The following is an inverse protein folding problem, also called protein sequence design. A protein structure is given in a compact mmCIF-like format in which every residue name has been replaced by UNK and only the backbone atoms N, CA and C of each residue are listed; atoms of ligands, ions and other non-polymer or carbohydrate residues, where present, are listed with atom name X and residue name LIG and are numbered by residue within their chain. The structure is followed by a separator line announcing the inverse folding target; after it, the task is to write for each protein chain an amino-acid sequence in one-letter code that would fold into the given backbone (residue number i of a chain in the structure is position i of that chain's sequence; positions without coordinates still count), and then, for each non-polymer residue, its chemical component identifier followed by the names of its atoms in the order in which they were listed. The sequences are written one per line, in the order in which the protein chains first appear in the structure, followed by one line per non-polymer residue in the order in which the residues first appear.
data_IF_057396179773
#
_entry.id   IF_057396179773
#
_cell.length_a   1.000
_cell.length_b   1.000
_cell.length_c   1.000
_cell.angle_alpha   90.00
_cell.angle_beta   90.00
_cell.angle_gamma   90.00
#
_symmetry.space_group_name_H-M   'P 1'
#
loop_
_entity.id
_entity.type
_entity.pdbx_description
1 polymer ?
#
# COMPACT_ATOMS: atom_id res chain seq x y z
N UNK A 1 74.70 -32.07 0.99
CA UNK A 1 74.76 -31.09 2.41
C UNK A 1 74.57 -29.14 2.49
N UNK A 2 73.73 -28.77 3.07
CA UNK A 2 73.77 -26.80 3.30
C UNK A 2 73.63 -26.24 2.09
N UNK A 3 72.04 -26.12 1.90
CA UNK A 3 71.32 -24.87 1.98
C UNK A 3 71.58 -23.59 1.44
N UNK A 4 70.88 -22.96 0.22
CA UNK A 4 70.10 -21.65 0.19
C UNK A 4 70.52 -20.47 1.13
N UNK A 5 70.38 -19.23 0.24
CA UNK A 5 69.86 -18.17 -0.13
C UNK A 5 70.14 -16.95 -1.05
N UNK A 6 68.90 -16.47 -2.16
CA UNK A 6 69.60 -15.35 -2.41
C UNK A 6 68.94 -13.73 -2.83
N UNK A 7 69.71 -12.97 -3.25
CA UNK A 7 68.25 -11.92 -3.54
C UNK A 7 69.25 -10.60 -4.65
N UNK A 8 68.59 -10.63 -5.85
CA UNK A 8 68.80 -9.51 -6.85
C UNK A 8 67.99 -8.26 -6.97
N UNK A 9 68.04 -7.49 -7.37
CA UNK A 9 67.39 -6.40 -7.20
C UNK A 9 66.89 -5.92 -8.90
N UNK A 10 65.33 -5.76 -9.39
CA UNK A 10 64.75 -5.42 -10.63
C UNK A 10 64.17 -4.21 -10.70
N UNK A 11 64.49 -3.40 -11.51
CA UNK A 11 63.61 -1.86 -11.90
C UNK A 11 62.38 -2.34 -11.94
N UNK A 12 61.61 -1.59 -11.38
CA UNK A 12 59.77 -1.57 -11.78
C UNK A 12 60.03 -0.31 -12.68
N UNK A 13 59.25 -0.44 -13.12
CA UNK A 13 58.55 1.04 -14.75
C UNK A 13 57.04 0.65 -13.71
N UNK A 14 56.97 2.13 -14.01
CA UNK A 14 55.79 2.86 -13.44
C UNK A 14 55.26 2.90 -14.63
N UNK A 15 53.79 2.32 -14.54
CA UNK A 15 52.93 2.28 -15.65
C UNK A 15 51.90 3.30 -15.25
N UNK A 16 51.28 4.65 -16.15
CA UNK A 16 50.71 5.43 -16.10
C UNK A 16 48.90 4.84 -15.44
N UNK A 17 48.82 4.73 -14.19
CA UNK A 17 47.52 4.38 -13.80
C UNK A 17 46.52 5.26 -14.65
N UNK A 18 45.73 4.87 -15.84
CA UNK A 18 44.16 5.16 -15.93
C UNK A 18 43.42 5.19 -15.20
N UNK A 19 43.02 6.48 -15.25
CA UNK A 19 41.53 7.04 -14.33
C UNK A 19 40.12 6.81 -14.52
N UNK A 20 40.29 6.26 -15.46
CA UNK A 20 38.65 6.28 -16.11
C UNK A 20 38.50 4.10 -15.53
N UNK A 21 37.96 3.52 -14.87
CA UNK A 21 36.33 4.09 -14.47
C UNK A 21 35.52 4.45 -13.41
N UNK A 22 36.44 5.22 -12.56
CA UNK A 22 35.82 5.44 -10.88
C UNK A 22 34.58 6.34 -11.27
N UNK A 23 34.93 7.30 -12.27
CA UNK A 23 33.97 8.52 -12.03
C UNK A 23 32.42 7.86 -12.66
N UNK A 24 32.23 6.59 -13.14
CA UNK A 24 30.69 6.24 -13.49
C UNK A 24 30.28 5.74 -12.10
N UNK A 25 31.09 4.97 -11.12
CA UNK A 25 30.50 4.52 -10.07
C UNK A 25 30.01 5.62 -9.00
N UNK A 26 30.92 6.87 -8.80
CA UNK A 26 30.58 8.17 -8.31
C UNK A 26 29.80 8.66 -8.75
N UNK A 27 29.52 8.53 -10.33
CA UNK A 27 28.11 9.23 -10.78
C UNK A 27 26.86 8.51 -10.09
N UNK A 28 26.99 7.54 -9.91
CA UNK A 28 25.78 6.52 -9.35
C UNK A 28 25.53 6.73 -7.96
N UNK A 29 26.63 7.13 -7.22
CA UNK A 29 26.44 7.15 -5.61
C UNK A 29 25.90 8.86 -5.17
N UNK A 30 25.81 9.37 -6.32
CA UNK A 30 24.80 10.88 -6.74
C UNK A 30 23.94 10.91 -6.67
N UNK A 31 23.19 10.04 -6.70
CA UNK A 31 21.60 9.92 -6.91
C UNK A 31 20.89 10.96 -5.72
N UNK A 32 20.93 12.32 -5.69
CA UNK A 32 19.96 13.03 -4.42
C UNK A 32 19.55 11.87 -3.92
N UNK A 33 19.95 11.28 -2.39
CA UNK A 33 19.76 11.22 -1.30
C UNK A 33 18.95 12.27 -0.84
N UNK A 34 17.35 12.43 -0.68
CA UNK A 34 17.06 13.40 0.37
C UNK A 34 17.40 13.45 1.07
N UNK A 35 18.43 14.27 1.97
CA UNK A 35 19.30 14.44 3.13
C UNK A 35 18.34 13.84 3.95
N UNK A 36 18.88 13.10 4.94
CA UNK A 36 17.47 13.00 5.99
C UNK A 36 17.17 14.06 6.99
N UNK A 37 15.95 14.45 6.50
CA UNK A 37 15.06 15.71 7.50
C UNK A 37 15.26 15.56 8.93
N UNK A 38 16.16 16.29 8.91
CA UNK A 38 16.72 16.36 10.80
C UNK A 38 15.11 17.02 11.56
N UNK A 39 14.49 17.26 10.43
CA UNK A 39 13.09 18.07 10.83
C UNK A 39 11.69 17.34 10.98
N UNK A 40 12.01 15.83 11.13
CA UNK A 40 10.87 14.46 10.87
C UNK A 40 10.31 14.88 12.33
N UNK A 41 10.72 15.68 13.61
CA UNK A 41 10.20 15.94 14.37
C UNK A 41 9.07 16.92 14.29
N UNK A 42 9.34 17.75 13.63
CA UNK A 42 8.68 19.37 13.42
C UNK A 42 7.34 19.53 12.15
N UNK A 43 7.59 18.12 11.41
CA UNK A 43 6.72 18.16 10.49
C UNK A 43 4.95 17.44 10.95
N UNK A 44 4.00 18.37 11.13
CA UNK A 44 2.82 17.95 11.58
C UNK A 44 2.15 16.40 10.82
N UNK A 45 1.65 15.62 11.90
CA UNK A 45 0.77 14.53 11.55
C UNK A 45 0.01 14.34 10.30
N UNK A 46 -0.34 15.44 10.05
CA UNK A 46 -1.53 15.55 9.14
C UNK A 46 -0.14 15.58 7.33
N UNK A 47 0.72 16.25 7.50
CA UNK A 47 1.99 16.50 6.39
C UNK A 47 2.37 14.85 6.04
N UNK A 48 3.00 14.79 7.48
CA UNK A 48 3.44 12.81 7.04
C UNK A 48 1.99 12.30 6.34
N UNK A 49 0.91 12.39 6.87
CA UNK A 49 -0.55 11.65 6.29
C UNK A 49 -0.25 11.39 5.06
N UNK A 50 -0.40 12.95 4.43
CA UNK A 50 -0.53 13.60 3.30
C UNK A 50 0.45 12.85 2.28
N UNK A 51 1.37 12.71 2.58
CA UNK A 51 2.91 12.48 2.12
C UNK A 51 3.20 10.94 1.78
N UNK A 52 2.66 10.08 3.33
CA UNK A 52 2.22 9.14 2.59
C UNK A 52 1.20 8.64 1.57
N UNK A 53 0.02 9.31 1.54
CA UNK A 53 -0.74 9.30 0.38
C UNK A 53 -0.87 9.71 -0.73
N UNK A 54 0.51 10.24 -0.55
CA UNK A 54 1.01 10.42 -2.17
C UNK A 54 2.10 9.84 -2.75
N UNK A 55 2.52 8.98 -1.51
CA UNK A 55 3.53 7.93 -2.35
C UNK A 55 3.17 6.58 -2.78
N UNK A 56 1.88 6.58 -2.58
CA UNK A 56 0.89 4.89 -2.63
C UNK A 56 0.61 4.81 -4.21
N UNK A 57 0.03 6.06 -4.86
CA UNK A 57 0.45 5.57 -6.01
C UNK A 57 0.46 6.80 -7.10
N UNK A 58 0.36 6.87 -8.54
CA UNK A 58 0.80 7.56 -9.06
C UNK A 58 -0.02 8.85 -9.16
N UNK A 59 0.25 10.41 -9.28
CA UNK A 59 -0.04 11.75 -8.77
C UNK A 59 0.49 12.42 -8.07
N UNK A 60 0.34 13.41 -7.58
CA UNK A 60 0.67 14.13 -6.75
C UNK A 60 1.93 15.33 -7.76
N UNK A 61 1.57 16.31 -7.66
CA UNK A 61 2.25 17.19 -8.16
C UNK A 61 4.11 17.37 -8.28
N UNK A 62 4.41 17.21 -6.80
CA UNK A 62 5.67 17.23 -6.71
C UNK A 62 6.27 15.48 -6.65
N UNK A 63 5.39 14.19 -6.61
CA UNK A 63 5.96 13.02 -6.63
C UNK A 63 5.86 12.57 -7.89
N UNK A 64 7.51 12.09 -8.08
CA UNK A 64 8.12 10.82 -8.98
C UNK A 64 8.37 9.92 -8.80
N UNK A 65 7.82 9.26 -8.50
CA UNK A 65 7.92 7.58 -7.95
C UNK A 65 8.40 7.09 -8.36
N UNK A 66 8.41 6.78 -9.78
CA UNK A 66 9.38 6.00 -10.67
C UNK A 66 11.11 6.64 -10.05
N UNK A 67 11.16 7.86 -10.20
CA UNK A 67 12.39 8.13 -9.38
C UNK A 67 12.97 8.11 -7.98
N UNK A 68 11.46 7.69 -7.22
CA UNK A 68 12.00 7.15 -6.04
C UNK A 68 11.97 9.01 -5.22
N UNK A 69 11.48 10.03 -5.81
CA UNK A 69 11.49 11.46 -5.85
C UNK A 69 10.82 12.07 -5.38
N UNK A 70 10.33 12.68 -4.30
CA UNK A 70 9.25 14.11 -4.02
C UNK A 70 10.23 15.13 -4.72
N UNK A 71 10.26 16.04 -5.68
CA UNK A 71 10.72 17.46 -6.18
C UNK A 71 9.95 18.80 -5.50
N UNK A 72 10.86 19.28 -5.09
CA UNK A 72 10.53 20.65 -4.78
C UNK A 72 11.16 22.00 -5.48
N UNK A 73 11.68 21.29 -6.40
CA UNK A 73 12.42 22.06 -7.69
C UNK A 73 11.24 22.93 -8.27
N UNK A 74 10.73 23.68 -8.63
CA UNK A 74 9.65 24.59 -9.26
C UNK A 74 9.51 24.74 -10.88
N UNK A 75 10.96 24.18 -11.50
CA UNK A 75 11.52 24.37 -12.55
C UNK A 75 10.52 23.14 -13.71
N UNK A 76 10.87 21.77 -12.52
CA UNK A 76 9.90 20.48 -13.46
C UNK A 76 8.55 20.79 -13.23
N UNK A 77 7.64 22.23 -12.96
CA UNK A 77 6.58 22.43 -13.16
C UNK A 77 6.19 23.75 -13.54
N UNK A 78 7.11 24.16 -14.85
CA UNK A 78 7.59 25.20 -15.29
C UNK A 78 6.43 25.35 -16.50
N UNK A 79 6.41 23.87 -17.14
CA UNK A 79 6.51 24.02 -18.65
C UNK A 79 4.71 23.23 -18.98
N UNK A 80 4.05 23.88 -19.29
CA UNK A 80 2.68 23.58 -19.68
C UNK A 80 2.75 21.93 -20.11
N UNK A 81 3.81 21.01 -20.97
CA UNK A 81 3.52 19.99 -21.90
C UNK A 81 4.42 19.16 -20.89
N UNK A 82 5.23 19.55 -19.77
CA UNK A 82 5.89 19.02 -18.74
C UNK A 82 4.20 18.14 -17.87
N UNK A 83 3.59 18.81 -17.01
CA UNK A 83 2.25 18.85 -16.80
C UNK A 83 1.45 18.26 -16.81
N UNK A 84 1.12 18.18 -18.38
CA UNK A 84 0.17 17.32 -19.17
C UNK A 84 0.43 16.64 -19.51
N UNK A 85 1.51 15.94 -19.75
CA UNK A 85 2.11 15.05 -19.88
C UNK A 85 2.52 14.27 -18.38
N UNK A 86 2.80 14.48 -17.34
CA UNK A 86 2.96 13.97 -16.35
C UNK A 86 1.59 13.76 -15.31
N UNK A 87 0.45 14.09 -16.07
CA UNK A 87 -1.00 13.77 -15.77
C UNK A 87 -1.30 12.50 -16.82
N UNK A 88 -1.52 12.61 -17.45
CA UNK A 88 -1.58 11.72 -18.50
C UNK A 88 -0.56 10.22 -18.08
N UNK A 89 0.79 10.18 -17.75
CA UNK A 89 1.45 9.22 -17.26
C UNK A 89 1.08 8.85 -16.24
N UNK A 90 0.58 9.76 -14.79
CA UNK A 90 0.08 9.55 -13.66
C UNK A 90 -1.11 8.37 -14.14
N UNK A 91 -2.07 9.00 -14.85
CA UNK A 91 -3.45 8.50 -15.05
C UNK A 91 -2.76 6.84 -16.21
N UNK A 92 -1.69 6.71 -16.75
CA UNK A 92 -1.27 5.45 -17.09
C UNK A 92 -1.14 4.84 -16.35
N UNK A 93 -0.19 5.01 -15.30
CA UNK A 93 0.09 4.47 -14.11
C UNK A 93 -0.18 3.72 -13.27
N UNK A 94 -1.43 4.42 -12.48
CA UNK A 94 -2.50 3.77 -12.51
C UNK A 94 -3.37 3.00 -12.65
N UNK A 95 -3.75 3.13 -14.01
CA UNK A 95 -4.44 1.89 -15.09
C UNK A 95 -3.36 0.63 -15.04
N UNK A 96 -2.13 0.76 -15.22
CA UNK A 96 -1.16 -0.15 -15.28
C UNK A 96 -1.13 -1.15 -13.67
N UNK A 97 -1.37 0.10 -12.56
CA UNK A 97 -1.95 -0.24 -11.14
C UNK A 97 -2.84 -1.24 -11.08
N UNK A 98 -3.75 -0.88 -11.83
CA UNK A 98 -5.18 -1.49 -11.49
C UNK A 98 -5.01 -3.17 -12.23
N UNK A 99 -4.49 -3.11 -13.48
CA UNK A 99 -3.94 -4.64 -14.01
C UNK A 99 -3.15 -5.48 -13.27
N UNK A 100 -2.18 -4.68 -12.53
CA UNK A 100 -1.27 -4.98 -11.85
C UNK A 100 -1.97 -6.02 -10.74
N UNK A 101 -2.62 -5.30 -9.78
CA UNK A 101 -3.88 -5.55 -8.73
C UNK A 101 -4.59 -6.64 -9.23
N UNK A 102 -5.14 -6.80 -10.37
CA UNK A 102 -5.70 -7.78 -11.25
C UNK A 102 -5.07 -9.05 -11.25
N UNK A 103 -4.07 -8.88 -11.71
CA UNK A 103 -3.17 -9.84 -11.36
C UNK A 103 -2.38 -10.28 -10.37
N UNK A 104 -0.93 -10.26 -10.41
CA UNK A 104 -0.08 -10.47 -9.05
C UNK A 104 0.34 -9.40 -8.40
N UNK A 105 -0.15 -8.17 -8.23
CA UNK A 105 0.26 -7.18 -7.36
C UNK A 105 0.89 -6.01 -8.44
N UNK A 106 0.31 -4.55 -7.24
CA UNK A 106 1.19 -3.59 -7.87
C UNK A 106 2.23 -2.69 -6.77
N UNK A 107 3.03 -1.74 -7.63
CA UNK A 107 3.95 -1.57 -6.31
C UNK A 107 3.84 -0.10 -6.13
N UNK A 108 3.77 -0.13 -4.58
CA UNK A 108 3.96 1.21 -4.44
C UNK A 108 4.91 1.42 -3.70
N UNK A 109 5.05 3.16 -3.05
CA UNK A 109 6.25 3.78 -2.00
C UNK A 109 5.81 4.28 -0.42
N UNK A 110 6.25 3.96 0.17
CA UNK A 110 6.67 4.11 1.35
C UNK A 110 7.81 5.01 2.09
N UNK A 111 7.32 5.83 3.22
CA UNK A 111 8.34 5.98 4.22
C UNK A 111 8.74 5.07 4.96
N UNK A 112 9.82 4.81 5.28
CA UNK A 112 10.61 3.72 6.17
C UNK A 112 11.16 4.83 7.50
N UNK A 113 11.70 4.27 8.61
CA UNK A 113 11.91 4.33 10.09
C UNK A 113 12.52 5.77 9.60
N UNK A 114 13.53 5.58 9.00
CA UNK A 114 15.12 6.70 8.28
C UNK A 114 14.27 7.54 7.43
N UNK A 115 12.77 7.80 6.89
CA UNK A 115 12.06 8.84 6.24
C UNK A 115 13.12 8.12 4.76
N UNK A 116 13.59 7.86 4.51
CA UNK A 116 13.68 7.20 3.07
C UNK A 116 12.84 6.63 2.42
N UNK A 117 11.97 6.72 1.20
CA UNK A 117 11.58 6.36 0.24
C UNK A 117 11.62 4.96 -0.20
N UNK A 118 10.98 3.91 0.32
CA UNK A 118 11.08 2.66 0.14
C UNK A 118 10.17 2.37 -0.91
N UNK A 119 10.29 1.10 -1.68
CA UNK A 119 9.35 0.14 -2.54
C UNK A 119 8.58 -1.19 -1.56
N UNK A 120 7.65 -1.34 -1.96
CA UNK A 120 6.96 -2.23 -1.62
C UNK A 120 6.07 -2.94 -2.70
N UNK A 121 5.30 -4.09 -2.31
CA UNK A 121 3.94 -4.75 -3.22
C UNK A 121 2.89 -5.09 -2.58
N UNK A 122 1.49 -4.48 -3.26
CA UNK A 122 0.32 -5.01 -3.04
C UNK A 122 0.57 -6.23 -3.33
N UNK A 123 -0.87 -6.95 -2.80
CA UNK A 123 -1.32 -8.18 -3.23
C UNK A 123 -2.29 -8.16 -4.54
N UNK A 124 -2.36 -9.24 -5.33
CA UNK A 124 -2.94 -8.81 -6.47
C UNK A 124 -4.24 -10.31 -6.64
N UNK A 125 -5.00 -10.16 -7.22
CA UNK A 125 -6.48 -10.87 -7.37
C UNK A 125 -5.81 -12.42 -6.96
N UNK A 126 -5.38 -12.47 -8.56
CA UNK A 126 -5.07 -13.60 -9.09
C UNK A 126 -4.19 -14.48 -8.62
N UNK A 127 -2.95 -13.30 -7.92
CA UNK A 127 -2.09 -14.13 -6.84
C UNK A 127 -2.87 -14.63 -5.84
N UNK A 128 -3.79 -14.13 -4.81
CA UNK A 128 -4.22 -14.19 -3.95
C UNK A 128 -4.90 -15.75 -4.12
N UNK A 129 -5.54 -15.59 -5.60
CA UNK A 129 -6.61 -16.77 -5.56
C UNK A 129 -5.37 -18.15 -5.58
N UNK A 130 -4.23 -17.85 -6.10
CA UNK A 130 -3.29 -18.81 -6.38
C UNK A 130 -2.84 -19.18 -5.07
N UNK A 131 -2.66 -18.21 -4.36
CA UNK A 131 -1.91 -18.58 -2.79
C UNK A 131 -3.38 -19.65 -2.21
N UNK A 132 -4.46 -19.00 -1.93
CA UNK A 132 -5.71 -19.89 -1.37
C UNK A 132 -5.97 -21.10 -2.02
N UNK A 133 -5.60 -21.73 -3.22
CA UNK A 133 -5.01 -22.97 -3.67
C UNK A 133 -3.89 -23.72 -3.24
N UNK A 134 -3.05 -23.17 -3.09
CA UNK A 134 -1.73 -23.61 -2.82
C UNK A 134 -1.76 -24.10 -1.20
N UNK A 135 -2.20 -23.26 -0.46
CA UNK A 135 -2.67 -23.18 0.93
C UNK A 135 -3.32 -24.05 1.25
N UNK A 136 -5.06 -24.54 0.77
CA UNK A 136 -5.88 -24.91 0.80
C UNK A 136 -5.37 -26.65 0.53
N UNK A 137 -4.75 -26.78 -0.56
CA UNK A 137 -3.89 -27.69 -0.64
C UNK A 137 -3.46 -28.36 -0.35
N UNK A 138 -1.76 -27.78 0.50
CA UNK A 138 -0.60 -27.84 1.46
C UNK A 138 -1.97 -28.51 3.10
N UNK A 139 -3.26 -27.91 2.99
CA UNK A 139 -3.96 -28.42 4.36
C UNK A 139 -4.45 -29.62 3.76
N UNK A 140 -4.80 -29.79 2.97
CA UNK A 140 -5.71 -31.00 2.34
C UNK A 140 -4.53 -32.10 2.33
N UNK A 141 -3.69 -31.97 1.97
CA UNK A 141 -2.60 -32.95 1.96
C UNK A 141 -1.82 -33.04 3.33
N UNK A 142 -2.17 -32.82 4.09
CA UNK A 142 -1.41 -32.73 5.56
C UNK A 142 0.09 -32.01 5.38
N UNK A 143 0.32 -31.37 4.82
CA UNK A 143 1.40 -31.02 4.46
C UNK A 143 2.62 -31.74 3.73
N UNK A 144 2.01 -32.42 2.92
CA UNK A 144 3.01 -33.47 1.92
C UNK A 144 3.30 -32.99 0.71
N UNK A 145 2.21 -31.77 -0.01
CA UNK A 145 2.35 -31.10 -0.63
C UNK A 145 2.18 -29.23 -0.08
N UNK A 146 4.04 -28.74 0.03
CA UNK A 146 3.93 -28.07 0.57
C UNK A 146 4.66 -26.66 -0.13
N UNK A 147 3.95 -25.93 -1.48
CA UNK A 147 4.97 -25.55 -2.19
C UNK A 147 5.35 -23.84 -1.82
N UNK A 148 6.92 -23.48 -1.81
CA UNK A 148 7.49 -22.40 -1.55
C UNK A 148 7.96 -22.91 0.23
N UNK A 149 7.73 -24.01 0.62
CA UNK A 149 8.37 -24.06 2.20
C UNK A 149 9.44 -25.13 1.65
N UNK A 150 10.70 -24.66 2.32
CA UNK A 150 11.84 -25.45 2.25
C UNK A 150 12.21 -27.06 2.50
N UNK A 151 11.01 -27.30 4.05
CA UNK A 151 10.78 -28.26 4.92
C UNK A 151 9.14 -28.53 5.06
N UNK A 152 8.77 -29.23 4.81
CA UNK A 152 7.38 -29.72 5.44
C UNK A 152 7.00 -30.18 6.26
N UNK A 153 6.19 -30.20 7.26
CA UNK A 153 5.84 -30.38 8.59
C UNK A 153 6.43 -32.51 8.84
N UNK A 154 7.46 -32.47 9.88
CA UNK A 154 7.29 -33.90 10.37
C UNK A 154 6.77 -34.40 11.49
N UNK A 155 6.27 -35.40 11.13
CA UNK A 155 5.46 -36.38 12.56
C UNK A 155 4.13 -35.93 12.31
N UNK A 156 2.88 -36.86 13.22
CA UNK A 156 1.67 -36.71 13.11
C UNK A 156 1.15 -34.89 13.44
N UNK A 157 2.06 -34.35 14.70
CA UNK A 157 1.49 -33.27 15.51
C UNK A 157 1.78 -32.16 14.59
N UNK A 158 2.63 -32.00 13.85
CA UNK A 158 3.35 -30.74 13.07
C UNK A 158 2.81 -31.02 12.00
N UNK A 159 2.12 -31.99 11.66
CA UNK A 159 0.85 -31.91 10.45
C UNK A 159 -0.34 -31.41 10.74
N UNK A 160 -1.03 -31.96 11.54
CA UNK A 160 -1.68 -31.52 12.48
C UNK A 160 -1.98 -29.68 12.22
N UNK A 161 -1.03 -29.44 13.14
CA UNK A 161 -0.63 -27.82 13.29
C UNK A 161 -0.53 -26.94 12.09
N UNK A 162 0.50 -27.99 10.74
CA UNK A 162 0.12 -27.34 9.65
C UNK A 162 -1.28 -26.94 8.98
N UNK A 163 -2.16 -28.17 8.81
CA UNK A 163 -3.19 -28.04 8.66
C UNK A 163 -4.16 -27.09 8.80
N UNK A 164 -4.33 -26.61 10.33
CA UNK A 164 -4.76 -25.47 10.90
C UNK A 164 -4.30 -24.26 10.68
N UNK A 165 -2.58 -23.93 10.28
CA UNK A 165 -2.45 -23.01 10.06
C UNK A 165 -2.66 -22.54 8.53
N UNK A 166 -2.96 -23.24 7.38
CA UNK A 166 -3.04 -23.65 6.11
C UNK A 166 -4.47 -22.91 6.17
N UNK A 167 -5.59 -23.90 6.72
CA UNK A 167 -6.47 -23.21 6.61
C UNK A 167 -7.08 -22.00 7.00
N UNK A 168 -6.15 -21.43 8.26
CA UNK A 168 -6.19 -20.35 8.75
C UNK A 168 -5.94 -19.66 7.80
N UNK A 169 -4.63 -19.59 6.57
CA UNK A 169 -4.45 -18.42 5.93
C UNK A 169 -5.46 -18.50 4.35
N UNK A 170 -5.29 -19.79 3.83
CA UNK A 170 -6.45 -19.79 2.68
C UNK A 170 -7.83 -19.09 2.96
N UNK A 171 -8.64 -18.93 4.30
CA UNK A 171 -9.65 -19.06 4.62
C UNK A 171 -9.58 -17.33 5.21
N UNK A 172 -8.90 -16.88 6.11
CA UNK A 172 -8.82 -15.65 6.96
C UNK A 172 -7.41 -14.78 5.82
N UNK A 173 -6.29 -15.39 5.61
CA UNK A 173 -5.49 -14.16 4.83
C UNK A 173 -6.08 -13.95 3.28
N UNK A 174 -6.56 -15.27 2.88
CA UNK A 174 -6.48 -15.02 1.08
C UNK A 174 -7.97 -14.73 0.90
N UNK A 175 -8.85 -15.26 1.24
CA UNK A 175 -10.48 -15.32 0.86
C UNK A 175 -10.83 -13.77 1.91
N UNK A 176 -10.97 -13.73 3.32
CA UNK A 176 -11.09 -13.07 3.80
C UNK A 176 -10.46 -11.73 3.98
N UNK A 177 -9.47 -11.44 3.78
CA UNK A 177 -8.43 -10.19 3.98
C UNK A 177 -8.27 -10.42 1.92
N UNK A 178 -7.25 -11.16 1.49
CA UNK A 178 -6.52 -10.73 0.02
C UNK A 178 -7.81 -10.73 -1.20
N UNK A 179 -8.86 -11.09 -1.27
CA UNK A 179 -9.35 -10.89 -2.07
C UNK A 179 -10.65 -9.89 -2.30
N UNK A 180 -10.83 -9.33 -1.47
CA UNK A 180 -11.65 -7.75 -1.24
C UNK A 180 -10.37 -6.80 -0.61
N UNK A 181 -9.14 -6.97 -0.53
CA UNK A 181 -8.42 -5.88 -0.60
C UNK A 181 -7.97 -5.52 -2.14
N UNK A 182 -7.50 -7.08 -2.57
CA UNK A 182 -6.99 -6.90 -4.20
C UNK A 182 -8.21 -5.80 -5.01
N UNK A 183 -9.52 -6.37 -4.98
CA UNK A 183 -10.77 -5.50 -5.39
C UNK A 183 -10.67 -4.27 -5.11
N UNK A 184 -10.52 -3.92 -3.80
CA UNK A 184 -10.24 -2.32 -3.21
C UNK A 184 -8.79 -1.51 -3.84
N UNK A 185 -8.34 -2.20 -3.85
CA UNK A 185 -6.64 -1.31 -4.77
C UNK A 185 -7.11 -1.07 -6.19
N UNK A 186 -7.39 -2.25 -7.17
CA UNK A 186 -8.25 -1.94 -7.92
C UNK A 186 -9.08 -0.70 -8.58
N UNK A 187 -10.24 -0.82 -7.82
CA UNK A 187 -11.13 0.09 -7.75
C UNK A 187 -10.44 1.30 -7.32
N UNK A 188 -9.56 1.83 -5.85
CA UNK A 188 -8.85 2.94 -6.10
C UNK A 188 -7.71 3.04 -7.11
N UNK A 189 -7.20 2.42 -7.71
CA UNK A 189 -6.12 2.78 -9.36
C UNK A 189 -7.27 3.49 -9.85
N UNK A 190 -8.55 2.83 -10.46
CA UNK A 190 -9.27 2.95 -11.56
C UNK A 190 -9.87 4.73 -10.79
N UNK A 191 -10.13 4.62 -9.99
CA UNK A 191 -10.70 6.30 -9.10
C UNK A 191 -9.58 7.85 -9.36
N UNK A 192 -8.40 7.05 -9.05
CA UNK A 192 -7.46 7.85 -9.20
C UNK A 192 -6.66 8.27 -10.86
N UNK A 193 -6.94 7.21 -11.53
CA UNK A 193 -6.66 7.44 -12.74
C UNK A 193 -7.53 8.10 -13.05
N UNK A 194 -9.05 8.03 -13.26
CA UNK A 194 -10.08 8.86 -13.28
C UNK A 194 -9.76 10.55 -12.79
N UNK A 195 -9.42 10.57 -11.74
CA UNK A 195 -8.67 11.78 -10.85
C UNK A 195 -7.67 12.56 -11.70
N UNK A 196 -6.64 12.07 -12.29
CA UNK A 196 -5.79 12.30 -12.98
C UNK A 196 -6.37 12.56 -14.47
N UNK A 197 -7.36 12.32 -14.94
CA UNK A 197 -7.97 12.73 -16.42
C UNK A 197 -8.24 13.87 -16.10
N UNK A 198 -8.53 14.27 -15.21
CA UNK A 198 -9.95 15.54 -14.79
C UNK A 198 -8.66 16.38 -14.33
N UNK A 199 -7.35 16.23 -14.02
CA UNK A 199 -6.62 17.51 -13.31
C UNK A 199 -5.92 17.66 -15.12
N UNK A 200 -5.86 16.90 -16.10
CA UNK A 200 -5.57 17.32 -17.39
C UNK A 200 -5.79 18.62 -18.00
N UNK A 201 -6.93 19.28 -17.56
CA UNK A 201 -8.34 19.99 -18.14
C UNK A 201 -7.49 21.44 -17.33
N UNK A 202 -7.89 21.54 -16.29
CA UNK A 202 -7.53 22.81 -15.21
C UNK A 202 -6.05 22.51 -15.38
N UNK A 203 -4.93 21.82 -15.47
CA UNK A 203 -3.42 21.86 -15.54
C UNK A 203 -3.26 22.85 -16.87
N UNK A 204 -4.46 22.37 -17.61
CA UNK A 204 -4.42 22.47 -19.33
C UNK A 204 -4.17 24.27 -19.51
N UNK A 205 -5.38 24.51 -18.57
CA UNK A 205 -6.23 25.52 -18.55
C UNK A 205 -5.57 27.03 -17.73
N UNK A 206 -5.91 26.78 -16.68
CA UNK A 206 -5.66 27.89 -15.28
C UNK A 206 -4.00 27.57 -15.01
N UNK A 207 -3.35 26.21 -15.25
CA UNK A 207 -2.52 25.47 -14.59
C UNK A 207 -1.08 26.41 -14.96
N UNK A 208 -1.32 27.27 -15.58
CA UNK A 208 0.02 28.19 -16.74
C UNK A 208 0.35 29.43 -15.67
N UNK A 209 -0.88 29.87 -15.01
CA UNK A 209 -0.53 30.84 -13.85
C UNK A 209 -0.49 30.59 -12.93
N UNK A 210 0.91 31.23 -11.97
CA UNK A 210 1.18 30.66 -10.47
C UNK A 210 -0.01 30.56 -9.79
N UNK A 211 -0.59 31.27 -9.44
CA UNK A 211 -2.25 31.11 -8.75
C UNK A 211 -2.72 30.09 -8.90
N UNK A 212 -2.94 29.79 -10.38
CA UNK A 212 -3.58 28.60 -11.13
C UNK A 212 -3.26 27.42 -10.55
N UNK A 213 -1.77 27.27 -10.67
CA UNK A 213 -0.75 25.94 -10.61
C UNK A 213 -0.91 25.53 -8.99
N UNK A 214 -0.75 26.54 -7.98
CA UNK A 214 -1.11 26.22 -6.65
C UNK A 214 -2.79 25.88 -5.89
N UNK A 215 -3.46 26.44 -7.07
CA UNK A 215 -4.89 26.51 -6.88
C UNK A 215 -4.97 24.19 -7.50
N UNK A 216 -5.06 24.31 -8.54
CA UNK A 216 -4.81 22.84 -9.55
C UNK A 216 -4.08 22.03 -8.31
N UNK A 217 -2.68 22.25 -7.96
CA UNK A 217 -2.10 21.14 -7.37
C UNK A 217 -2.82 21.13 -5.97
N UNK A 218 -3.08 21.66 -5.22
CA UNK A 218 -3.66 21.61 -3.84
C UNK A 218 -4.82 20.88 -4.16
N UNK A 219 -5.77 21.60 -5.03
CA UNK A 219 -7.03 20.62 -5.27
C UNK A 219 -6.81 19.04 -5.40
N UNK A 220 -6.12 18.77 -6.71
CA UNK A 220 -6.05 17.15 -6.84
C UNK A 220 -5.23 16.38 -6.48
N UNK A 221 -3.68 17.44 -5.56
CA UNK A 221 -3.38 16.25 -4.39
C UNK A 221 -4.05 15.84 -3.22
N UNK A 222 -5.06 16.70 -2.53
CA UNK A 222 -6.18 16.65 -1.74
C UNK A 222 -6.91 15.35 -2.24
N UNK A 223 -7.15 15.59 -2.87
CA UNK A 223 -8.43 14.72 -3.70
C UNK A 223 -7.87 13.77 -4.08
N UNK A 224 -6.82 13.51 -4.34
CA UNK A 224 -6.00 12.13 -3.93
C UNK A 224 -5.87 11.28 -3.12
N UNK A 225 -5.80 12.13 -2.09
CA UNK A 225 -5.59 11.91 -0.07
C UNK A 225 -6.88 11.52 -0.19
N UNK A 226 -7.80 12.07 -0.23
CA UNK A 226 -9.12 11.89 0.02
C UNK A 226 -9.90 10.43 -0.58
N UNK A 227 -9.46 9.97 -1.91
CA UNK A 227 -9.59 8.77 -2.55
C UNK A 227 -8.49 7.98 -1.78
N UNK A 228 -7.43 7.56 -1.59
CA UNK A 228 -7.03 7.08 -0.81
C UNK A 228 -7.07 6.71 0.63
N UNK A 229 -7.91 7.91 0.81
CA UNK A 229 -8.84 7.95 2.43
C UNK A 229 -10.12 7.05 2.75
N UNK A 230 -10.62 7.34 1.43
CA UNK A 230 -11.86 6.71 1.26
C UNK A 230 -12.38 5.29 1.28
N UNK A 231 -10.67 4.82 0.30
CA UNK A 231 -10.51 3.41 0.08
C UNK A 231 -9.89 2.82 1.46
N UNK A 232 -8.90 3.34 1.95
CA UNK A 232 -8.26 2.64 3.43
C UNK A 232 -9.66 2.68 4.18
N UNK A 233 -10.66 3.27 4.64
CA UNK A 233 -11.23 3.04 5.92
C UNK A 233 -12.90 2.49 5.59
N UNK A 234 -12.96 1.98 4.01
CA UNK A 234 -14.50 1.38 4.09
C UNK A 234 -13.86 -0.17 4.24
N UNK A 235 -14.94 -1.17 4.87
CA UNK A 235 -14.72 -2.08 4.79
C UNK A 235 -14.09 -3.01 3.73
N UNK A 236 -12.87 -3.63 4.32
CA UNK A 236 -11.67 -4.33 3.31
C UNK A 236 -10.70 -3.38 3.00
N UNK A 237 -10.93 -1.92 3.45
CA UNK A 237 -9.27 -1.30 3.16
C UNK A 237 -8.20 -1.05 4.16
N UNK A 238 -7.32 -1.05 4.09
CA UNK A 238 -6.07 -1.47 4.45
C UNK A 238 -6.23 -0.53 6.36
N UNK A 239 -6.81 0.61 6.31
CA UNK A 239 -7.24 0.91 7.66
C UNK A 239 -8.07 0.44 8.23
N UNK A 240 -9.08 -0.07 7.86
CA UNK A 240 -10.04 -0.82 8.28
C UNK A 240 -9.50 -1.84 8.45
N UNK A 241 -8.08 -2.81 8.05
CA UNK A 241 -7.91 -3.82 8.70
C UNK A 241 -7.12 -3.17 9.81
N UNK A 242 -6.14 -2.21 9.93
CA UNK A 242 -5.47 -1.92 11.45
C UNK A 242 -6.27 -1.68 12.52
N UNK A 243 -7.41 -0.90 11.81
CA UNK A 243 -8.38 -0.58 12.77
C UNK A 243 -9.57 -1.74 13.45
N UNK A 244 -9.66 -3.04 13.09
CA UNK A 244 -10.22 -4.31 13.97
C UNK A 244 -9.60 -5.10 14.11
N UNK A 245 -8.14 -4.86 13.91
CA UNK A 245 -6.95 -5.59 14.64
C UNK A 245 -7.07 -5.79 15.89
N UNK A 246 -6.94 -6.66 16.31
CA UNK A 246 -7.05 -7.42 17.57
C UNK A 246 -5.45 -8.10 17.63
N UNK A 247 -5.23 -8.69 19.04
CA UNK A 247 -3.87 -9.27 19.22
C UNK A 247 -4.58 -10.31 20.33
N UNK A 248 -4.67 -11.14 20.75
CA UNK A 248 -5.34 -12.74 21.27
C UNK A 248 -3.76 -13.16 22.36
N UNK A 249 -2.86 -12.58 21.80
CA UNK A 249 -1.58 -13.05 22.85
C UNK A 249 -1.60 -11.69 24.08
N UNK A 250 -1.33 -10.24 23.48
CA UNK A 250 -1.48 -9.35 24.21
C UNK A 250 -2.70 -9.14 25.28
N UNK A 251 -3.84 -9.89 24.84
CA UNK A 251 -5.59 -9.42 25.21
C UNK A 251 -6.14 -7.95 24.51
N UNK A 252 -5.83 -7.64 23.16
CA UNK A 252 -6.14 -6.20 22.74
C UNK A 252 -6.93 -6.38 22.28
N UNK A 253 -8.08 -5.99 22.51
CA UNK A 253 -9.60 -5.60 21.72
C UNK A 253 -9.32 -5.19 20.48
N UNK A 254 -10.29 -4.68 19.52
CA UNK A 254 -10.10 -4.05 18.52
C UNK A 254 -10.13 -2.52 18.76
N UNK A 255 -9.57 -1.86 18.05
CA UNK A 255 -9.64 -0.23 18.10
C UNK A 255 -8.32 0.13 19.45
N UNK A 256 -8.25 -0.24 20.45
CA UNK A 256 -7.05 -0.36 21.17
C UNK A 256 -5.84 -0.75 20.77
N UNK A 257 -6.20 -2.18 20.48
CA UNK A 257 -4.80 -2.48 19.35
C UNK A 257 -4.09 -2.04 18.40
N UNK A 258 -5.15 -1.05 17.48
CA UNK A 258 -4.58 0.35 16.84
C UNK A 258 -4.24 1.63 17.58
N UNK A 259 -4.53 1.82 18.37
CA UNK A 259 -4.02 3.14 19.79
C UNK A 259 -3.25 3.35 19.97
N UNK A 260 -2.64 1.77 20.37
CA UNK A 260 -1.28 1.40 21.17
C UNK A 260 -0.23 1.18 20.73
N UNK A 261 -0.27 0.78 19.06
CA UNK A 261 0.61 0.40 18.14
C UNK A 261 1.75 1.54 18.21
N UNK A 262 3.04 1.53 18.31
CA UNK A 262 4.01 2.32 17.98
C UNK A 262 4.05 3.15 16.50
N UNK A 263 4.24 4.01 16.20
CA UNK A 263 4.24 4.88 15.00
C UNK A 263 5.17 4.00 13.84
N UNK A 264 6.46 3.29 14.12
CA UNK A 264 6.78 2.33 13.36
C UNK A 264 7.01 1.50 13.58
N UNK A 265 5.87 0.61 13.42
CA UNK A 265 5.90 -0.74 13.79
C UNK A 265 6.59 -1.99 12.51
N UNK A 266 7.35 -2.71 13.18
CA UNK A 266 7.33 -3.71 12.39
C UNK A 266 6.99 -5.53 12.45
N UNK A 267 6.49 -5.19 13.56
CA UNK A 267 5.59 -6.75 14.20
C UNK A 267 4.68 -7.41 13.30
N UNK A 268 3.94 -6.63 13.07
CA UNK A 268 2.88 -6.31 11.76
C UNK A 268 2.66 -5.78 10.48
N UNK A 269 2.25 -6.83 9.67
CA UNK A 269 2.34 -6.56 8.13
C UNK A 269 1.69 -5.10 7.83
N UNK A 270 0.18 -5.34 8.69
CA UNK A 270 -0.53 -3.84 8.23
C UNK A 270 -0.54 -3.05 8.84
N UNK A 271 0.77 -2.69 9.62
CA UNK A 271 1.49 -0.93 9.81
C UNK A 271 2.89 -1.17 9.37
N UNK A 272 3.66 -2.19 8.74
CA UNK A 272 4.74 -2.22 8.57
C UNK A 272 5.08 -1.25 7.53
N UNK A 273 4.16 -0.28 6.67
CA UNK A 273 4.12 0.78 5.61
C UNK A 273 3.93 2.15 5.72
N UNK A 274 3.34 2.12 6.83
CA UNK A 274 2.76 3.41 7.15
C UNK A 274 3.32 3.88 8.63
N UNK A 275 3.27 5.46 8.78
CA UNK A 275 3.48 5.98 10.20
C UNK A 275 2.25 6.13 10.95
N UNK A 276 2.04 5.42 12.03
CA UNK A 276 1.00 5.23 12.96
C UNK A 276 0.89 6.52 13.45
N UNK A 277 0.74 7.52 13.29
CA UNK A 277 0.78 9.03 13.82
C UNK A 277 -0.38 9.19 14.51
N UNK A 278 -0.68 9.87 15.63
CA UNK A 278 -2.13 10.47 16.30
C UNK A 278 -3.01 10.57 15.65
N UNK A 279 -2.29 11.43 14.47
CA UNK A 279 -3.47 12.01 13.26
C UNK A 279 -4.58 10.73 12.74
N UNK A 280 -3.25 10.13 12.10
CA UNK A 280 -3.56 9.00 11.58
C UNK A 280 -4.65 8.04 12.32
N UNK A 281 -3.91 7.50 13.02
CA UNK A 281 -4.64 6.64 14.37
C UNK A 281 -6.50 7.16 14.57
N UNK A 282 -6.71 8.59 14.80
CA UNK A 282 -7.54 9.36 14.98
C UNK A 282 -8.68 9.29 13.54
N UNK A 283 -7.67 9.86 12.29
CA UNK A 283 -8.99 9.92 11.29
C UNK A 283 -9.30 8.34 10.70
N UNK A 284 -8.77 7.52 10.50
CA UNK A 284 -8.64 6.04 10.24
C UNK A 284 -9.51 5.59 11.23
N UNK A 285 -9.53 5.55 12.29
CA UNK A 285 -10.64 4.77 13.53
C UNK A 285 -11.88 5.55 12.80
N UNK A 286 -11.82 6.93 13.52
CA UNK A 286 -13.33 7.78 12.95
C UNK A 286 -14.12 7.37 11.88
N UNK A 287 -13.00 7.30 10.87
CA UNK A 287 -13.85 6.70 9.36
C UNK A 287 -14.27 5.77 9.12
N UNK A 288 -13.69 4.58 9.55
CA UNK A 288 -13.69 3.17 9.45
C UNK A 288 -14.69 2.59 10.62
N UNK A 289 -15.14 3.14 11.66
CA UNK A 289 -16.53 3.16 12.49
C UNK A 289 -17.74 4.13 11.63
N UNK A 290 -17.19 4.98 10.95
CA UNK A 290 -18.60 5.58 10.35
C UNK A 290 -18.91 4.78 8.99
N UNK A 291 -17.97 4.11 8.38
CA UNK A 291 -18.18 3.24 7.27
C UNK A 291 -18.64 1.95 8.04
N UNK A 292 -18.24 1.06 8.91
CA UNK A 292 -19.17 0.09 9.15
C UNK A 292 -20.80 0.42 9.59
N UNK A 293 -20.95 1.51 10.15
CA UNK A 293 -22.07 2.11 10.66
C UNK A 293 -23.02 2.30 9.08
N UNK A 294 -22.35 2.91 8.40
CA UNK A 294 -22.87 3.62 6.86
C UNK A 294 -23.38 1.55 6.44
N UNK A 295 -22.66 0.65 6.45
CA UNK A 295 -22.47 -0.39 5.87
C UNK A 295 -23.74 -1.37 6.12
N UNK A 296 -23.79 -0.74 7.90
CA UNK A 296 -24.82 -2.06 8.38
C UNK A 296 -26.31 -1.41 8.39
N UNK A 297 -26.22 0.33 8.15
CA UNK A 297 -27.41 0.66 8.02
C UNK A 297 -27.98 0.24 6.24
N UNK A 298 -27.27 0.16 5.42
CA UNK A 298 -27.48 0.02 3.71
C UNK A 298 -27.84 -1.49 4.21
N UNK A 299 -26.94 -2.42 4.91
CA UNK A 299 -27.24 -3.90 5.02
C UNK A 299 -28.96 -4.21 5.37
N UNK A 300 -28.97 -3.20 6.23
CA UNK A 300 -30.60 -3.23 7.08
C UNK A 300 -31.37 -2.87 5.98
N UNK A 301 -31.32 -1.68 5.31
CA UNK A 301 -32.06 -1.46 4.46
C UNK A 301 -32.92 -1.99 2.98
N UNK A 302 -31.42 -3.00 2.58
CA UNK A 302 -31.40 -4.00 1.77
C UNK A 302 -32.11 -5.45 1.72
N UNK A 303 -32.02 -5.14 3.18
CA UNK A 303 -32.43 -7.09 3.97
C UNK A 303 -33.62 -7.30 4.74
N UNK A 304 -34.58 -5.99 4.71
CA UNK A 304 -35.43 -5.76 5.45
C UNK A 304 -37.30 -5.66 5.27
N UNK A 305 -36.86 -5.13 4.05
CA UNK A 305 -38.22 -4.64 3.43
C UNK A 305 -38.65 -5.66 2.43
N UNK A 306 -38.63 -6.94 2.23
CA UNK A 306 -39.76 -7.82 1.45
C UNK A 306 -40.63 -9.05 2.14
N UNK A 307 -40.26 -8.83 3.51
CA UNK A 307 -41.20 -9.77 3.98
C UNK A 307 -42.30 -9.32 5.36
N UNK A 308 -42.39 -7.57 5.84
CA UNK A 308 -43.33 -7.00 6.76
C UNK A 308 -44.43 -6.98 5.83
N UNK A 309 -44.63 -6.40 4.97
CA UNK A 309 -45.94 -6.13 3.90
C UNK A 309 -46.86 -8.13 3.86
N UNK A 310 -45.91 -8.84 3.42
CA UNK A 310 -46.54 -9.85 3.27
C UNK A 310 -47.49 -10.54 4.52
N UNK A 311 -47.14 -10.66 5.81
CA UNK A 311 -47.11 -10.76 7.30
C UNK A 311 -48.10 -10.01 7.61
N UNK A 312 -48.20 -8.74 7.66
CA UNK A 312 -49.31 -7.86 7.96
C UNK A 312 -50.45 -8.09 6.83
N UNK A 313 -50.51 -8.14 6.02
CA UNK A 313 -51.86 -8.47 4.76
C UNK A 313 -52.51 -9.93 5.19
N UNK A 314 -51.47 -10.89 5.43
CA UNK A 314 -51.60 -12.17 5.78
C UNK A 314 -52.46 -12.27 6.96
N UNK A 315 -51.78 -11.67 8.04
CA UNK A 315 -52.66 -11.52 9.76
C UNK A 315 -53.83 -10.57 9.12
N UNK A 316 -53.97 -9.71 8.44
CA UNK A 316 -55.54 -9.05 8.40
C UNK A 316 -56.49 -9.72 7.71
N UNK A 317 -55.95 -10.46 6.13
CA UNK A 317 -56.78 -11.43 5.75
C UNK A 317 -57.77 -12.67 6.69
N UNK A 318 -56.37 -13.15 7.81
CA UNK A 318 -56.95 -14.57 8.42
C UNK A 318 -57.93 -13.76 9.60
N UNK A 319 -57.73 -12.60 10.03
CA UNK A 319 -58.74 -11.98 11.10
C UNK A 319 -60.12 -11.07 10.42
N UNK A 320 -60.35 -11.44 9.05
CA UNK A 320 -61.71 -11.23 8.45
C UNK A 320 -62.58 -11.57 8.00
N UNK A 321 -61.86 -13.42 8.18
CA UNK A 321 -62.17 -14.41 7.71
C UNK A 321 -62.95 -15.15 8.83
N UNK A 322 -63.32 -14.72 9.92
CA UNK A 322 -63.90 -15.15 11.17
C UNK A 322 -64.74 -14.21 11.96
#
# INVERSE_FOLDING_TARGET
MAYAQPAGSEKVIQRPVSTAPIRKELAAADVQHAAPAKDSLLVSGWQKYKDEQLLRNPGGDHYYLEENRVSENPRDRESFLTRLGKDLSDSFGNVNNFFGNLLMGSKFRYRDENNMIREATQRGLVGTCVDFVKDLGSALSFGLWHPGDEKGPQGGMERLSHVGSKLKKALLDDVVEGIPQSVNHMAKNLALAGLNLVQVLPDATIGNLERGRTLTTTLFDNGQVMVEYLTDVIPSGDAWFRVHASSLLEGNVPILYNLQMSENSKGDARWQYVRNTPFRKTIETVGTILADIATIGLAGQSGFSTNQNGDKQRLLNSLLEH
#
